data_IF_955207717101
#
_entry.id   IF_955207717101
#
_cell.length_a   1.000
_cell.length_b   1.000
_cell.length_c   1.000
_cell.angle_alpha   90.00
_cell.angle_beta   90.00
_cell.angle_gamma   90.00
#
_symmetry.space_group_name_H-M   'P 1'
#
loop_
_entity.id
_entity.type
_entity.pdbx_description
1 polymer ?
#
# COMPACT_ATOMS: atom_id res chain seq x y z
N UNK A 1 0.90 26.78 -1.06
CA UNK A 1 1.81 26.90 -2.17
C UNK A 1 1.32 25.49 -3.06
N UNK A 2 0.33 25.82 -4.58
CA UNK A 2 -0.50 24.43 -5.37
C UNK A 2 0.61 24.51 -6.62
N UNK A 3 1.00 23.45 -6.52
CA UNK A 3 1.91 22.91 -7.76
C UNK A 3 3.23 23.49 -8.17
N UNK A 4 4.18 22.24 -7.11
CA UNK A 4 5.15 22.26 -7.63
C UNK A 4 5.85 22.41 -9.12
N UNK A 5 5.24 21.48 -9.98
CA UNK A 5 5.18 21.09 -11.63
C UNK A 5 4.07 21.75 -12.41
N UNK A 6 4.65 22.29 -13.24
CA UNK A 6 3.81 22.90 -14.59
C UNK A 6 4.10 22.75 -15.91
N UNK A 7 3.03 22.03 -16.45
CA UNK A 7 3.02 22.00 -17.86
C UNK A 7 2.27 22.78 -18.63
N UNK A 8 2.95 23.25 -20.23
CA UNK A 8 2.28 24.39 -20.69
C UNK A 8 2.78 24.03 -21.99
N UNK A 9 2.32 23.62 -22.89
CA UNK A 9 2.80 23.82 -24.33
C UNK A 9 3.75 24.76 -24.45
N UNK A 10 5.13 24.41 -25.45
CA UNK A 10 5.69 25.35 -25.75
C UNK A 10 6.63 25.89 -24.54
N UNK A 11 6.60 25.71 -23.06
CA UNK A 11 7.34 25.80 -22.89
C UNK A 11 8.32 24.66 -22.10
N UNK A 12 9.38 24.90 -21.06
CA UNK A 12 10.54 24.06 -20.66
C UNK A 12 9.36 23.11 -20.06
N UNK A 13 9.81 21.37 -19.33
CA UNK A 13 9.36 20.21 -19.03
C UNK A 13 9.70 20.76 -17.03
N UNK A 14 9.08 20.64 -16.43
CA UNK A 14 9.11 20.85 -15.41
C UNK A 14 10.26 19.53 -14.83
N UNK A 15 11.24 19.50 -13.58
CA UNK A 15 12.28 18.73 -13.05
C UNK A 15 11.70 17.89 -12.55
N UNK A 16 11.80 16.51 -12.58
CA UNK A 16 11.87 15.58 -11.97
C UNK A 16 12.29 15.70 -10.45
N UNK A 17 11.28 16.18 -9.29
CA UNK A 17 12.39 15.61 -8.33
C UNK A 17 12.19 14.06 -7.41
N UNK A 18 13.30 13.73 -6.90
CA UNK A 18 13.76 12.59 -6.34
C UNK A 18 12.74 11.60 -5.74
N UNK A 19 11.71 12.37 -4.55
CA UNK A 19 10.58 11.89 -4.37
C UNK A 19 9.60 11.29 -5.31
N UNK A 20 9.28 11.87 -6.15
CA UNK A 20 8.72 11.62 -7.42
C UNK A 20 9.34 10.54 -8.23
N UNK A 21 10.54 10.34 -8.10
CA UNK A 21 10.99 9.01 -8.88
C UNK A 21 10.52 8.18 -8.04
N UNK A 22 10.81 7.61 -6.84
CA UNK A 22 10.63 6.74 -5.56
C UNK A 22 8.92 6.43 -6.14
N UNK A 23 8.48 7.04 -5.70
CA UNK A 23 6.83 6.81 -5.88
C UNK A 23 6.30 6.38 -7.68
N UNK A 24 6.98 6.81 -9.11
CA UNK A 24 6.69 6.24 -9.99
C UNK A 24 7.19 4.76 -9.93
N UNK A 25 8.34 4.24 -9.67
CA UNK A 25 8.96 3.54 -9.66
C UNK A 25 7.95 2.14 -8.53
N UNK A 26 7.30 2.81 -7.36
CA UNK A 26 6.60 1.93 -7.10
C UNK A 26 5.42 1.52 -7.76
N UNK A 27 4.77 2.61 -7.87
CA UNK A 27 3.80 2.69 -9.32
C UNK A 27 3.73 1.09 -10.55
N UNK A 28 4.76 1.56 -11.16
CA UNK A 28 5.40 1.00 -11.70
C UNK A 28 5.65 -0.28 -11.47
N UNK A 29 6.57 -0.90 -10.86
CA UNK A 29 6.53 -2.53 -10.16
C UNK A 29 5.11 -2.95 -9.45
N UNK A 30 4.62 -2.13 -8.89
CA UNK A 30 3.33 -2.87 -8.20
C UNK A 30 2.22 -2.96 -9.20
N UNK A 31 1.95 -2.28 -10.22
CA UNK A 31 1.21 -2.57 -10.97
C UNK A 31 1.61 -4.17 -11.82
N UNK A 32 3.06 -4.44 -11.90
CA UNK A 32 3.53 -5.95 -12.14
C UNK A 32 2.74 -6.88 -11.58
N UNK A 33 3.29 -6.64 -10.36
CA UNK A 33 3.05 -7.69 -9.25
C UNK A 33 1.84 -8.10 -8.94
N UNK A 34 0.68 -6.53 -8.69
CA UNK A 34 -0.56 -6.32 -9.04
C UNK A 34 -0.96 -7.73 -10.71
N UNK A 35 -0.63 -7.23 -11.69
CA UNK A 35 -1.32 -8.47 -12.52
C UNK A 35 -0.67 -10.07 -12.52
N UNK A 36 0.71 -10.05 -12.49
CA UNK A 36 1.04 -11.55 -12.75
C UNK A 36 0.20 -11.87 -11.24
N UNK A 37 -0.12 -11.59 -10.29
CA UNK A 37 -0.99 -12.18 -9.30
C UNK A 37 -2.33 -12.45 -9.63
N UNK A 38 -3.37 -11.98 -10.15
CA UNK A 38 -4.34 -11.58 -10.67
C UNK A 38 -4.48 -12.43 -12.00
N UNK A 39 -3.51 -12.96 -12.59
CA UNK A 39 -3.08 -13.49 -13.79
C UNK A 39 -2.62 -15.08 -13.47
N UNK A 40 -2.60 -15.21 -12.16
CA UNK A 40 -1.53 -16.67 -12.32
C UNK A 40 -1.52 -18.10 -12.89
N UNK A 41 -3.17 -18.23 -12.47
CA UNK A 41 -4.38 -19.20 -13.59
C UNK A 41 -4.15 -19.40 -14.34
N UNK A 42 -3.62 -20.62 -14.66
CA UNK A 42 -2.87 -20.78 -16.40
C UNK A 42 -4.02 -21.12 -17.44
N UNK A 43 -5.42 -21.44 -16.59
CA UNK A 43 -6.82 -21.58 -17.41
C UNK A 43 -7.20 -19.98 -17.62
N UNK A 44 -6.62 -19.22 -16.83
CA UNK A 44 -7.33 -17.65 -17.24
C UNK A 44 -6.77 -17.02 -18.71
N UNK A 45 -7.64 -16.83 -19.32
CA UNK A 45 -7.49 -16.11 -20.67
C UNK A 45 -7.84 -14.94 -20.71
N UNK A 46 -8.00 -14.04 -19.40
CA UNK A 46 -8.50 -12.21 -19.43
C UNK A 46 -8.34 -11.79 -18.48
N UNK A 47 -8.28 -10.70 -17.93
CA UNK A 47 -8.62 -9.67 -17.26
C UNK A 47 -8.93 -7.90 -17.84
N UNK A 48 -9.77 -7.83 -17.04
CA UNK A 48 -10.36 -6.34 -17.24
C UNK A 48 -9.84 -5.78 -15.96
N UNK A 49 -9.44 -4.53 -16.45
CA UNK A 49 -8.74 -3.78 -15.22
C UNK A 49 -9.19 -2.29 -15.55
N UNK A 50 -9.26 -1.55 -14.27
CA UNK A 50 -9.30 0.16 -14.82
C UNK A 50 -8.12 0.22 -14.03
N UNK A 51 -7.44 2.11 -14.65
CA UNK A 51 -6.05 2.18 -13.95
C UNK A 51 -6.85 4.06 -13.78
N UNK A 52 -7.10 4.06 -12.37
CA UNK A 52 -7.02 5.48 -12.50
C UNK A 52 -6.13 6.79 -11.93
N UNK A 53 -5.56 7.76 -12.36
CA UNK A 53 -4.36 8.61 -12.30
C UNK A 53 -5.10 9.48 -11.82
N UNK A 54 -5.34 10.06 -10.51
CA UNK A 54 -6.44 11.03 -9.93
C UNK A 54 -5.42 12.90 -10.41
N UNK A 55 -4.21 12.35 -10.46
CA UNK A 55 -3.65 13.66 -10.32
C UNK A 55 -2.07 13.52 -11.34
N UNK A 56 -2.78 13.54 -12.78
CA UNK A 56 -1.81 12.73 -13.87
C UNK A 56 -0.85 13.90 -14.28
N UNK A 57 -0.62 14.93 -14.04
CA UNK A 57 -0.01 16.29 -14.69
C UNK A 57 -0.26 15.92 -15.99
N UNK A 58 0.85 16.47 -16.82
CA UNK A 58 1.42 16.83 -18.09
C UNK A 58 2.08 15.51 -18.63
N UNK A 59 2.52 14.33 -17.73
CA UNK A 59 2.94 13.20 -17.99
C UNK A 59 4.17 12.57 -18.68
N UNK A 60 4.86 14.40 -18.37
CA UNK A 60 6.36 14.49 -19.01
C UNK A 60 7.30 15.10 -18.20
N UNK A 61 8.68 14.93 -17.87
CA UNK A 61 9.40 15.62 -17.16
C UNK A 61 10.91 15.68 -17.46
N UNK A 62 11.38 16.66 -16.84
CA UNK A 62 13.15 16.64 -17.09
C UNK A 62 14.00 16.03 -16.18
N UNK A 63 15.48 15.31 -16.32
CA UNK A 63 16.17 14.92 -15.35
C UNK A 63 16.88 15.07 -15.95
N UNK A 64 18.06 16.05 -15.47
CA UNK A 64 19.30 16.64 -16.15
C UNK A 64 18.77 17.26 -17.85
N UNK A 65 19.78 16.61 -18.57
CA UNK A 65 19.16 16.48 -20.07
C UNK A 65 17.98 16.02 -20.50
N UNK A 66 17.78 14.87 -19.72
CA UNK A 66 17.19 13.60 -20.34
C UNK A 66 15.86 14.33 -20.63
N UNK A 67 14.28 13.63 -21.18
CA UNK A 67 13.24 13.83 -20.86
C UNK A 67 12.88 12.31 -20.45
N UNK A 68 12.04 12.39 -18.83
CA UNK A 68 11.21 11.03 -18.73
C UNK A 68 10.10 10.95 -18.14
N UNK A 69 9.43 9.68 -18.46
CA UNK A 69 7.96 9.38 -18.63
C UNK A 69 7.26 9.68 -17.21
N UNK A 70 6.32 10.29 -16.77
CA UNK A 70 6.14 10.62 -15.83
C UNK A 70 4.37 9.31 -15.53
N UNK A 71 3.76 9.78 -15.00
CA UNK A 71 2.57 7.73 -14.09
C UNK A 71 2.19 7.68 -15.26
N UNK A 72 1.21 8.88 -16.18
CA UNK A 72 0.47 8.03 -17.36
C UNK A 72 1.26 7.22 -18.24
N UNK A 73 2.32 7.73 -18.82
CA UNK A 73 3.26 7.15 -19.59
C UNK A 73 3.37 6.05 -19.09
N UNK A 74 4.64 5.83 -18.27
CA UNK A 74 4.57 4.50 -17.31
C UNK A 74 3.78 3.45 -16.83
N UNK A 75 2.80 4.19 -16.90
CA UNK A 75 1.06 2.60 -16.21
C UNK A 75 1.02 2.32 -17.94
N UNK A 76 0.83 3.00 -18.93
CA UNK A 76 0.29 2.94 -20.55
C UNK A 76 1.42 1.55 -20.73
N UNK A 77 2.76 2.06 -20.27
CA UNK A 77 4.17 0.86 -21.13
C UNK A 77 4.05 -0.60 -20.35
N UNK A 78 3.75 -0.10 -18.69
CA UNK A 78 3.85 -1.25 -17.85
C UNK A 78 2.54 -2.49 -17.94
N UNK A 79 1.66 -1.75 -18.94
CA UNK A 79 0.43 -2.59 -19.21
C UNK A 79 0.39 -3.13 -20.36
N UNK A 80 1.80 -2.60 -21.40
CA UNK A 80 1.79 -2.69 -23.13
C UNK A 80 2.41 -4.26 -22.70
N UNK A 81 3.81 -4.22 -22.16
CA UNK A 81 4.73 -4.97 -21.67
C UNK A 81 4.29 -6.16 -20.89
N UNK A 82 3.64 -6.04 -19.99
CA UNK A 82 2.73 -7.02 -19.79
C UNK A 82 2.12 -8.00 -20.31
N UNK A 83 0.85 -7.16 -21.49
CA UNK A 83 0.14 -7.85 -22.36
C UNK A 83 1.03 -8.52 -23.43
N UNK A 84 2.11 -8.01 -24.06
CA UNK A 84 3.07 -9.18 -24.65
C UNK A 84 3.37 -10.10 -23.91
N UNK A 85 4.36 -10.16 -22.52
CA UNK A 85 4.82 -10.87 -21.95
C UNK A 85 3.52 -12.35 -21.59
N UNK A 86 1.84 -11.93 -21.38
CA UNK A 86 1.59 -12.72 -21.37
C UNK A 86 0.51 -13.45 -22.93
N UNK A 87 0.55 -12.47 -23.62
CA UNK A 87 0.53 -12.97 -25.04
C UNK A 87 1.36 -13.97 -25.30
N UNK A 88 2.55 -13.97 -25.32
CA UNK A 88 3.89 -15.14 -25.71
C UNK A 88 3.74 -16.15 -24.68
N UNK A 89 3.30 -16.09 -23.11
CA UNK A 89 3.71 -16.93 -22.21
C UNK A 89 2.72 -18.00 -22.58
N UNK A 90 1.41 -17.19 -23.03
CA UNK A 90 0.18 -18.24 -22.36
C UNK A 90 -0.02 -19.17 -24.25
N UNK A 91 -0.42 -20.50 -23.73
CA UNK A 91 -0.62 -21.52 -24.99
C UNK A 91 -1.91 -20.96 -25.87
N UNK A 92 -3.08 -20.36 -25.05
CA UNK A 92 -3.88 -20.20 -25.77
C UNK A 92 -4.67 -18.54 -25.81
N UNK A 93 -3.07 -17.71 -25.96
CA UNK A 93 -3.32 -16.54 -25.64
C UNK A 93 -3.39 -15.70 -24.06
N UNK A 94 -3.32 -14.33 -24.45
CA UNK A 94 -4.00 -13.70 -23.17
C UNK A 94 -4.56 -12.13 -23.82
N UNK A 95 -6.10 -11.91 -23.20
CA UNK A 95 -6.57 -10.98 -23.29
C UNK A 95 -6.51 -9.41 -22.38
N UNK A 96 -5.85 -8.77 -22.00
CA UNK A 96 -5.34 -7.93 -21.08
C UNK A 96 -6.12 -6.77 -21.35
N UNK A 97 -7.70 -6.27 -20.89
CA UNK A 97 -8.47 -5.24 -21.34
C UNK A 97 -8.00 -3.75 -19.98
N UNK A 98 -7.09 -2.82 -20.56
CA UNK A 98 -7.08 -1.97 -19.79
C UNK A 98 -7.49 -0.80 -19.96
N UNK A 99 -8.65 -0.17 -18.65
CA UNK A 99 -9.44 1.58 -18.94
C UNK A 99 -8.20 1.98 -18.01
N UNK A 100 -8.03 3.99 -18.88
CA UNK A 100 -7.47 4.34 -18.46
C UNK A 100 -7.80 5.69 -18.19
N UNK A 101 -8.18 6.32 -16.51
CA UNK A 101 -9.05 7.77 -16.89
C UNK A 101 -6.93 8.35 -15.69
N UNK A 102 -6.92 9.20 -16.64
CA UNK A 102 -5.81 10.29 -16.12
C UNK A 102 -6.74 11.50 -16.04
N UNK A 103 -6.79 12.23 -14.85
CA UNK A 103 -7.45 12.80 -14.21
C UNK A 103 -6.49 14.28 -13.91
N UNK A 104 -6.50 15.54 -13.76
CA UNK A 104 -5.92 16.53 -13.77
C UNK A 104 -7.01 18.25 -13.43
N UNK A 105 -6.73 18.76 -12.57
CA UNK A 105 -7.58 19.97 -12.36
C UNK A 105 -7.39 21.25 -13.62
N UNK A 106 -5.55 21.05 -13.80
CA UNK A 106 -5.26 22.49 -14.31
C UNK A 106 -5.61 21.61 -15.96
N UNK A 107 -6.02 22.60 -16.83
CA UNK A 107 -6.43 22.48 -18.10
C UNK A 107 -4.95 22.31 -19.04
N UNK A 108 -3.59 23.14 -18.50
CA UNK A 108 -3.24 23.41 -19.37
C UNK A 108 -1.94 21.61 -18.89
N UNK A 109 -2.16 21.29 -18.00
CA UNK A 109 -1.89 20.01 -18.12
C UNK A 109 -2.20 18.63 -18.26
N UNK A 110 -3.70 18.76 -18.56
CA UNK A 110 -4.54 17.62 -19.56
C UNK A 110 -4.93 18.14 -21.17
N UNK A 111 -4.25 19.74 -21.84
CA UNK A 111 -3.71 19.95 -22.73
C UNK A 111 -2.50 19.24 -23.04
N UNK A 112 -1.60 19.45 -22.40
CA UNK A 112 0.07 18.95 -22.36
C UNK A 112 -0.40 17.38 -22.79
N UNK A 113 -0.67 16.39 -21.55
CA UNK A 113 -0.55 15.29 -21.86
C UNK A 113 -1.71 14.60 -23.03
N UNK A 114 -2.78 15.34 -23.11
CA UNK A 114 -3.48 14.96 -24.69
C UNK A 114 -2.20 15.10 -25.96
N UNK A 115 -1.66 16.41 -26.09
CA UNK A 115 -0.39 16.31 -27.07
C UNK A 115 0.39 15.04 -27.07
N UNK A 116 1.22 15.22 -25.68
CA UNK A 116 1.86 14.09 -25.60
C UNK A 116 1.81 12.52 -25.70
N UNK A 117 0.55 12.27 -25.34
CA UNK A 117 0.09 11.17 -25.71
C UNK A 117 -0.33 10.45 -27.33
N UNK A 118 -0.85 11.74 -28.07
CA UNK A 118 -0.66 11.66 -29.20
C UNK A 118 0.50 11.60 -30.48
N UNK A 119 1.55 12.73 -29.99
CA UNK A 119 2.88 12.52 -30.15
C UNK A 119 3.55 11.09 -29.85
N UNK A 120 2.51 10.35 -28.89
CA UNK A 120 3.67 8.88 -28.53
C UNK A 120 2.63 7.31 -28.96
N UNK A 121 1.75 7.73 -30.28
CA UNK A 121 1.53 6.93 -30.58
C UNK A 121 -0.08 7.07 -29.83
N UNK A 122 -0.40 7.14 -28.90
CA UNK A 122 -1.93 6.41 -28.56
C UNK A 122 -3.05 7.18 -28.96
N UNK A 123 -3.28 7.99 -30.15
CA UNK A 123 -4.11 9.23 -30.77
C UNK A 123 -5.60 8.19 -30.80
N UNK A 124 -5.43 7.21 -31.11
CA UNK A 124 -6.29 5.91 -31.37
C UNK A 124 -7.22 5.51 -30.52
N UNK A 125 -6.53 5.52 -29.06
CA UNK A 125 -6.67 4.94 -27.71
C UNK A 125 -7.56 6.11 -27.08
N UNK A 126 -7.61 7.16 -27.36
CA UNK A 126 -8.15 8.49 -26.96
C UNK A 126 -9.43 8.48 -26.73
N UNK A 127 -10.47 8.88 -25.96
CA UNK A 127 -11.78 8.18 -25.83
C UNK A 127 -12.46 6.59 -25.89
N UNK A 128 -11.30 6.11 -26.32
CA UNK A 128 -12.01 4.79 -26.32
C UNK A 128 -11.75 3.74 -25.13
N UNK A 129 -10.38 3.06 -24.87
CA UNK A 129 -9.86 3.14 -23.64
C UNK A 129 -8.67 4.00 -22.30
N UNK A 130 -8.36 5.07 -23.34
CA UNK A 130 -8.07 6.32 -22.62
C UNK A 130 -8.66 7.60 -22.23
N UNK A 131 -9.08 7.86 -21.04
CA UNK A 131 -10.01 8.78 -20.69
C UNK A 131 -9.30 9.87 -19.83
N UNK A 132 -9.22 11.22 -20.78
CA UNK A 132 -8.61 12.08 -20.22
C UNK A 132 -9.43 13.40 -19.33
N UNK A 133 -9.37 13.61 -18.28
CA UNK A 133 -10.44 14.71 -18.03
C UNK A 133 -9.57 15.61 -17.28
N UNK A 134 -10.45 17.07 -17.36
CA UNK A 134 -10.14 18.45 -16.50
C UNK A 134 -10.90 18.47 -15.24
N UNK A 135 -10.87 17.75 -14.24
CA UNK A 135 -11.90 18.16 -13.25
C UNK A 135 -10.79 17.84 -12.13
N UNK A 136 -11.44 18.18 -10.74
CA UNK A 136 -10.59 17.80 -9.69
C UNK A 136 -11.49 16.55 -9.01
N UNK A 137 -10.32 15.57 -8.82
CA UNK A 137 -10.61 14.30 -9.07
C UNK A 137 -11.90 13.57 -8.20
N UNK A 138 -12.37 14.38 -6.77
CA UNK A 138 -13.96 14.30 -6.15
C UNK A 138 -14.98 14.74 -7.30
N UNK A 139 -14.99 15.53 -8.28
CA UNK A 139 -15.71 15.51 -9.01
C UNK A 139 -15.81 14.50 -10.14
N UNK A 140 -14.77 13.95 -10.48
CA UNK A 140 -14.59 12.62 -11.49
C UNK A 140 -15.08 11.56 -11.20
N UNK A 141 -14.56 11.23 -9.71
CA UNK A 141 -14.60 9.89 -8.90
C UNK A 141 -16.39 9.30 -9.45
N UNK A 142 -17.36 9.72 -9.65
CA UNK A 142 -18.78 9.29 -9.44
C UNK A 142 -18.94 8.58 -11.01
N UNK A 143 -18.27 9.34 -11.91
CA UNK A 143 -17.86 8.73 -13.63
C UNK A 143 -17.12 7.67 -13.76
N UNK A 144 -16.08 7.94 -12.77
CA UNK A 144 -15.50 6.73 -12.94
C UNK A 144 -15.78 5.56 -12.81
N UNK A 145 -16.21 5.75 -11.46
CA UNK A 145 -17.55 4.19 -10.49
C UNK A 145 -18.26 3.63 -11.23
N UNK A 146 -19.23 4.62 -11.92
CA UNK A 146 -20.01 4.38 -12.81
C UNK A 146 -19.60 3.46 -14.06
N UNK A 147 -18.69 3.93 -14.66
CA UNK A 147 -17.77 3.42 -15.36
C UNK A 147 -17.29 2.17 -15.10
N UNK A 148 -16.74 1.84 -14.12
CA UNK A 148 -15.95 0.65 -13.41
C UNK A 148 -17.32 -0.62 -13.38
N UNK A 149 -18.49 -0.03 -12.78
CA UNK A 149 -19.24 -1.12 -12.19
C UNK A 149 -19.71 -1.56 -13.69
N UNK A 150 -20.13 -0.78 -14.26
CA UNK A 150 -20.39 -1.45 -15.98
C UNK A 150 -20.08 -2.23 -16.53
N UNK A 151 -18.38 -2.39 -16.34
CA UNK A 151 -17.70 -3.96 -16.84
C UNK A 151 -17.75 -4.77 -16.39
N UNK A 152 -19.01 -4.62 -15.23
CA UNK A 152 -19.30 -6.41 -14.13
C UNK A 152 -18.40 -6.53 -12.86
N UNK A 153 -19.10 -7.39 -12.34
CA UNK A 153 -17.81 -7.75 -11.16
C UNK A 153 -16.68 -8.60 -11.06
N UNK A 154 -16.44 -8.80 -12.61
CA UNK A 154 -15.30 -9.40 -13.09
C UNK A 154 -13.87 -8.54 -13.24
N UNK A 155 -14.71 -7.01 -13.01
CA UNK A 155 -13.71 -5.69 -13.08
C UNK A 155 -12.70 -5.52 -11.97
N UNK A 156 -11.63 -5.31 -12.18
CA UNK A 156 -10.37 -4.68 -10.92
C UNK A 156 -10.19 -3.46 -11.40
N UNK A 157 -9.85 -2.52 -10.36
CA UNK A 157 -9.33 -0.98 -10.51
C UNK A 157 -8.49 -1.26 -9.25
N UNK A 158 -7.70 0.11 -10.11
CA UNK A 158 -6.46 0.60 -9.08
C UNK A 158 -6.25 2.26 -9.30
N UNK A 159 -6.39 2.72 -7.63
CA UNK A 159 -6.11 3.99 -7.82
C UNK A 159 -5.08 4.95 -7.48
N UNK A 160 -4.29 5.48 -8.43
CA UNK A 160 -3.17 6.45 -7.77
C UNK A 160 -3.79 7.70 -7.60
N UNK A 161 -3.35 8.13 -6.36
CA UNK A 161 -3.78 9.01 -6.06
C UNK A 161 -2.51 10.43 -5.58
N UNK A 162 -2.02 10.99 -6.40
CA UNK A 162 -0.47 11.03 -6.23
C UNK A 162 -0.92 13.02 -5.75
N UNK A 163 -1.60 13.19 -4.55
CA UNK A 163 -1.83 14.46 -4.31
C UNK A 163 -0.70 15.07 -3.75
N UNK A 164 -0.93 16.26 -4.13
CA UNK A 164 0.42 17.60 -3.75
C UNK A 164 0.22 17.72 -2.17
N UNK A 165 -0.80 17.53 -1.58
CA UNK A 165 -1.00 17.57 0.43
C UNK A 165 -1.70 16.86 0.85
N UNK A 166 -2.36 17.12 1.34
CA UNK A 166 -2.70 15.80 2.35
C UNK A 166 -4.31 16.15 2.37
N UNK A 167 -5.18 16.70 1.83
CA UNK A 167 -6.46 17.36 1.95
C UNK A 167 -7.25 17.43 0.58
N UNK A 168 -6.58 16.73 -0.71
CA UNK A 168 -7.18 17.26 -1.85
C UNK A 168 -8.11 16.13 -1.80
N UNK A 169 -7.90 14.46 -1.56
CA UNK A 169 -8.63 13.65 -1.47
C UNK A 169 -9.15 13.27 -0.28
N UNK A 170 -10.53 13.47 0.00
CA UNK A 170 -11.39 13.20 1.72
C UNK A 170 -11.45 11.88 1.68
N UNK A 171 -11.27 11.43 3.08
CA UNK A 171 -11.18 9.98 3.31
C UNK A 171 -13.06 9.62 3.21
N UNK A 172 -13.36 10.09 3.17
CA UNK A 172 -15.15 9.80 2.65
C UNK A 172 -15.22 9.20 1.06
N UNK A 173 -14.53 9.48 0.25
CA UNK A 173 -14.44 9.11 -1.39
C UNK A 173 -13.54 8.18 -1.33
N UNK A 174 -12.40 8.02 -0.47
CA UNK A 174 -11.62 7.12 -0.21
C UNK A 174 -12.55 5.71 0.13
N UNK A 175 -13.82 5.69 1.30
CA UNK A 175 -14.06 4.74 2.16
C UNK A 175 -15.55 4.40 0.43
N UNK A 176 -16.00 5.54 -0.22
CA UNK A 176 -17.02 4.81 -1.10
C UNK A 176 -16.07 4.52 -1.72
N UNK A 177 -15.40 4.60 -2.41
CA UNK A 177 -14.08 3.89 -2.95
C UNK A 177 -14.66 2.17 -3.04
N UNK A 178 -13.62 1.81 -2.19
CA UNK A 178 -13.15 0.42 -1.36
C UNK A 178 -14.57 0.04 -1.16
N UNK A 179 -15.78 0.40 -0.84
CA UNK A 179 -17.15 -0.18 -0.41
C UNK A 179 -17.69 0.03 -1.35
N UNK A 180 -17.87 0.24 -3.06
CA UNK A 180 -18.39 0.36 -3.61
C UNK A 180 -17.72 -0.34 -5.04
N UNK A 181 -16.38 -1.08 -4.71
CA UNK A 181 -16.07 -2.25 -5.63
C UNK A 181 -15.44 -3.20 -5.32
N UNK A 182 -15.91 -3.88 -6.18
CA UNK A 182 -15.08 -5.22 -5.82
C UNK A 182 -13.52 -5.01 -5.90
N UNK A 183 -13.05 -5.37 -4.64
CA UNK A 183 -11.52 -5.58 -4.35
C UNK A 183 -10.95 -4.15 -5.37
N UNK A 184 -11.18 -2.96 -4.75
CA UNK A 184 -10.56 -2.16 -4.96
C UNK A 184 -9.29 -1.81 -4.61
N UNK A 185 -7.93 -1.03 -5.18
CA UNK A 185 -7.20 -0.83 -4.59
C UNK A 185 -6.69 0.33 -4.54
N UNK A 186 -5.76 1.02 -3.32
CA UNK A 186 -6.10 2.84 -3.85
C UNK A 186 -4.73 2.64 -3.45
N UNK A 187 -3.41 3.60 -3.69
CA UNK A 187 -2.49 3.96 -3.36
C UNK A 187 -2.47 5.55 -3.26
N UNK A 188 -1.90 5.98 -1.88
CA UNK A 188 -2.45 7.30 -1.91
C UNK A 188 -1.07 7.83 -1.21
N UNK A 189 -1.03 9.39 -2.11
CA UNK A 189 0.51 10.00 -1.32
C UNK A 189 -0.30 10.97 -0.38
N UNK A 190 0.51 10.68 1.15
CA UNK A 190 -0.13 11.97 1.61
C UNK A 190 1.18 12.83 2.57
N UNK A 191 1.09 13.98 2.62
CA UNK A 191 2.12 15.21 3.06
C UNK A 191 1.94 14.91 4.36
N UNK A 192 2.16 14.08 5.28
CA UNK A 192 2.02 13.98 6.94
C UNK A 192 2.65 15.22 7.52
N UNK A 193 3.90 15.65 7.17
CA UNK A 193 4.43 16.56 7.93
C UNK A 193 3.61 17.60 7.86
N UNK A 194 3.04 18.28 6.62
CA UNK A 194 2.37 19.30 6.28
C UNK A 194 1.16 19.21 6.97
N UNK A 195 0.58 18.05 7.36
CA UNK A 195 -0.68 18.06 8.06
C UNK A 195 -0.37 18.37 9.46
N UNK A 196 0.51 17.52 10.09
CA UNK A 196 1.12 18.05 11.57
C UNK A 196 1.39 19.12 12.03
N UNK A 197 1.99 20.17 10.73
CA UNK A 197 2.91 21.48 11.28
C UNK A 197 1.39 22.73 10.43
N UNK A 198 0.30 22.06 10.08
CA UNK A 198 -0.91 22.48 9.33
C UNK A 198 -1.71 22.76 11.34
N UNK A 199 -2.16 21.58 12.02
CA UNK A 199 -3.00 21.29 12.82
C UNK A 199 -2.83 22.61 14.29
N UNK A 200 -4.09 23.45 14.48
CA UNK A 200 -3.87 24.17 14.95
C UNK A 200 -5.12 24.10 15.73
N UNK A 201 -5.61 24.49 16.72
CA UNK A 201 -7.55 24.84 17.17
C UNK A 201 -7.92 26.12 16.16
N UNK A 202 -7.40 26.64 15.86
CA UNK A 202 -7.49 28.07 14.88
C UNK A 202 -7.93 27.41 13.83
N UNK A 203 -7.76 26.08 13.06
CA UNK A 203 -7.58 25.66 12.14
C UNK A 203 -8.75 24.63 11.85
N UNK A 204 -9.02 24.27 12.84
CA UNK A 204 -9.99 23.01 13.20
C UNK A 204 -11.28 23.00 12.27
N UNK A 205 -11.92 24.31 11.84
CA UNK A 205 -12.76 23.71 11.05
C UNK A 205 -12.75 23.92 9.62
N UNK A 206 -11.46 24.29 9.17
CA UNK A 206 -10.98 24.18 7.62
C UNK A 206 -11.33 22.73 6.94
N UNK A 207 -11.87 23.24 5.91
CA UNK A 207 -12.58 22.79 4.93
C UNK A 207 -11.39 21.55 4.61
N UNK A 208 -9.99 22.07 4.89
CA UNK A 208 -9.15 20.80 4.50
C UNK A 208 -9.25 19.61 5.83
N UNK A 209 -9.19 20.11 7.33
CA UNK A 209 -9.74 19.53 7.96
C UNK A 209 -10.73 18.52 7.52
N UNK A 210 -11.65 19.28 7.61
CA UNK A 210 -12.84 17.98 7.47
C UNK A 210 -13.20 17.59 6.25
N UNK A 211 -12.06 17.59 5.26
CA UNK A 211 -11.88 15.95 4.39
C UNK A 211 -11.37 15.32 4.98
N UNK A 212 -10.56 15.70 5.96
CA UNK A 212 -9.75 14.02 6.59
C UNK A 212 -10.58 13.47 7.80
N UNK A 213 -11.81 14.26 7.96
CA UNK A 213 -12.85 13.69 9.00
C UNK A 213 -12.27 13.90 10.46
N UNK A 214 -11.35 15.15 10.47
CA UNK A 214 -10.85 15.60 11.81
C UNK A 214 -11.58 16.90 12.36
N UNK A 215 -12.58 16.32 13.38
CA UNK A 215 -13.00 17.34 14.05
C UNK A 215 -12.50 18.70 15.07
N UNK A 216 -13.04 19.16 15.78
CA UNK A 216 -12.32 20.23 16.25
C UNK A 216 -11.78 19.43 17.91
N UNK A 217 -12.52 18.71 18.19
CA UNK A 217 -11.76 17.69 19.46
C UNK A 217 -10.55 16.37 19.30
N UNK A 218 -11.15 15.68 17.96
CA UNK A 218 -9.56 15.12 17.54
C UNK A 218 -8.28 16.27 17.13
N UNK A 219 -8.40 17.20 16.38
CA UNK A 219 -7.42 18.90 16.93
C UNK A 219 -7.08 19.01 17.90
N UNK A 220 -7.77 19.00 18.59
CA UNK A 220 -7.33 19.33 20.01
C UNK A 220 -6.48 18.19 20.85
N UNK A 221 -7.38 17.25 21.01
CA UNK A 221 -6.74 16.27 21.50
C UNK A 221 -4.89 15.38 20.70
N UNK A 222 -4.94 16.24 19.03
CA UNK A 222 -4.03 15.94 18.84
C UNK A 222 -2.61 17.23 19.27
N UNK A 223 -3.33 18.46 19.06
CA UNK A 223 -2.46 19.56 19.65
C UNK A 223 -1.57 19.45 21.15
N UNK A 224 -2.59 18.80 22.05
CA UNK A 224 -2.54 18.87 23.54
C UNK A 224 -0.85 17.57 23.62
N UNK A 225 -0.72 16.56 22.69
CA UNK A 225 0.14 16.17 22.47
C UNK A 225 1.85 16.73 22.60
N UNK A 226 1.02 18.04 21.87
CA UNK A 226 2.71 18.69 21.59
C UNK A 226 3.45 19.13 23.01
N UNK A 227 4.54 19.06 23.00
CA UNK A 227 5.59 19.48 24.05
C UNK A 227 6.09 18.35 24.72
N UNK A 228 5.98 17.27 24.86
CA UNK A 228 6.56 15.60 25.01
C UNK A 228 7.59 15.01 24.24
N UNK A 229 8.60 14.38 24.79
CA UNK A 229 9.36 13.76 23.89
C UNK A 229 8.32 12.84 22.90
N UNK A 230 8.62 12.61 21.68
CA UNK A 230 8.24 12.35 20.84
C UNK A 230 7.00 12.58 19.97
N UNK A 231 6.51 13.61 20.59
CA UNK A 231 4.90 13.87 20.03
C UNK A 231 4.73 14.03 18.90
N UNK A 232 5.67 14.13 17.87
CA UNK A 232 5.63 13.92 16.56
C UNK A 232 4.91 12.31 15.97
N UNK A 233 5.55 11.54 16.84
CA UNK A 233 5.37 9.83 16.61
C UNK A 233 4.00 10.03 16.92
N UNK A 234 3.52 10.25 18.63
CA UNK A 234 2.63 10.52 19.35
C UNK A 234 1.40 10.53 17.88
N UNK A 235 1.45 11.69 17.43
CA UNK A 235 0.50 12.71 16.22
C UNK A 235 0.51 11.27 15.27
N UNK A 236 1.40 11.38 14.45
CA UNK A 236 1.66 10.30 13.50
C UNK A 236 1.28 8.61 13.90
N UNK A 237 1.10 8.41 15.00
CA UNK A 237 -0.03 7.20 15.16
C UNK A 237 -1.33 7.29 15.37
N UNK A 238 -1.68 8.34 16.00
CA UNK A 238 -3.07 9.01 15.78
C UNK A 238 -3.70 8.80 14.62
N UNK A 239 -2.99 9.63 13.32
CA UNK A 239 -3.12 9.86 12.53
C UNK A 239 -3.87 8.73 11.39
N UNK A 240 -2.68 7.94 11.61
CA UNK A 240 -2.51 6.43 11.35
C UNK A 240 -4.05 5.55 11.30
N UNK A 241 -3.94 5.67 12.44
CA UNK A 241 -5.17 5.05 12.74
C UNK A 241 -6.59 5.69 12.77
N UNK A 242 -6.83 7.04 12.54
CA UNK A 242 -7.71 7.85 12.05
C UNK A 242 -8.26 7.60 10.78
N UNK A 243 -6.98 7.44 9.65
CA UNK A 243 -7.07 6.96 8.18
C UNK A 243 -7.29 6.06 8.21
N UNK A 244 -6.88 4.49 9.07
CA UNK A 244 -7.90 3.20 8.73
C UNK A 244 -9.27 3.44 9.15
N UNK A 245 -9.30 3.90 10.16
CA UNK A 245 -10.82 3.85 10.99
C UNK A 245 -11.44 4.82 9.53
N UNK A 246 -11.27 5.76 9.15
CA UNK A 246 -12.29 6.52 8.36
C UNK A 246 -12.18 6.30 6.81
N UNK A 247 -11.06 5.26 6.55
CA UNK A 247 -11.54 4.45 5.02
C UNK A 247 -11.87 3.73 4.72
N UNK A 248 -12.29 3.10 6.19
CA UNK A 248 -12.83 1.48 6.32
C UNK A 248 -11.78 0.50 5.56
N UNK A 249 -11.07 1.11 5.23
CA UNK A 249 -9.49 -0.08 4.59
C UNK A 249 -9.78 -1.36 5.43
N UNK A 250 -9.79 -2.67 4.99
CA UNK A 250 -9.31 -3.58 6.09
C UNK A 250 -7.82 -3.78 5.93
N UNK A 251 -6.89 -3.37 4.99
CA UNK A 251 -6.08 -4.09 4.73
C UNK A 251 -5.15 -2.18 4.44
N UNK A 252 -4.66 -1.78 5.82
CA UNK A 252 -3.96 -0.25 5.29
C UNK A 252 -2.14 -0.71 5.58
N UNK A 253 -1.43 0.13 4.93
CA UNK A 253 -0.15 0.12 5.31
C UNK A 253 0.17 1.94 4.77
N UNK A 254 1.52 2.59 5.61
CA UNK A 254 2.07 3.61 5.43
C UNK A 254 2.89 3.15 5.56
N UNK A 255 3.43 3.87 4.10
CA UNK A 255 5.50 4.21 3.92
C UNK A 255 5.71 5.11 4.27
N UNK A 256 6.76 5.71 5.15
CA UNK A 256 7.50 6.84 5.11
C UNK A 256 8.32 6.42 3.75
N UNK A 257 8.12 7.92 2.98
CA UNK A 257 8.95 8.41 1.40
C UNK A 257 9.53 9.80 2.33
N UNK A 258 10.90 9.82 2.70
CA UNK A 258 11.67 10.90 3.01
C UNK A 258 12.09 11.40 2.14
N UNK A 259 12.21 12.75 2.20
CA UNK A 259 12.82 13.55 0.87
C UNK A 259 13.89 14.50 1.42
N UNK A 260 14.75 13.91 0.63
CA UNK A 260 16.28 14.46 0.91
C UNK A 260 16.09 15.97 0.91
N UNK A 261 15.92 16.23 -0.26
CA UNK A 261 15.90 17.90 -0.81
C UNK A 261 14.86 18.95 0.37
N UNK A 262 13.48 18.14 0.79
CA UNK A 262 12.74 19.19 1.50
C UNK A 262 12.92 18.81 3.11
N UNK A 263 13.60 17.49 3.21
CA UNK A 263 13.09 17.19 4.68
C UNK A 263 12.12 16.78 4.76
N UNK A 264 10.94 16.53 4.30
CA UNK A 264 9.51 16.14 4.49
C UNK A 264 9.34 14.77 4.74
N UNK A 265 8.60 14.48 5.13
CA UNK A 265 8.16 13.16 5.50
C UNK A 265 6.36 12.94 4.48
N UNK A 266 6.31 11.68 3.60
CA UNK A 266 5.17 11.92 2.99
C UNK A 266 5.00 10.03 3.63
N UNK A 267 3.51 10.00 3.44
CA UNK A 267 2.99 8.81 3.40
C UNK A 267 3.04 8.28 2.43
N UNK A 268 3.35 7.34 1.38
CA UNK A 268 2.57 6.38 0.29
C UNK A 268 1.78 5.35 1.63
N UNK A 269 0.14 5.45 1.50
CA UNK A 269 -0.36 4.86 1.82
C UNK A 269 -1.16 4.17 0.85
N UNK A 270 -1.29 2.43 0.95
CA UNK A 270 -1.70 1.58 0.03
C UNK A 270 -2.54 1.39 1.26
N UNK A 271 -4.35 1.39 0.79
CA UNK A 271 -5.56 0.98 1.02
C UNK A 271 -6.01 -0.38 0.03
N UNK A 272 -6.59 -1.20 0.86
CA UNK A 272 -7.27 -2.77 0.05
C UNK A 272 -8.31 -3.04 1.16
N UNK A 273 -9.34 -4.29 0.34
CA UNK A 273 -9.91 -5.14 1.02
C UNK A 273 -9.31 -6.95 1.35
N UNK A 274 -8.55 -6.75 1.39
CA UNK A 274 -7.48 -7.91 0.16
C UNK A 274 -6.35 -8.55 1.10
N UNK A 275 -5.65 -8.99 1.68
CA UNK A 275 -4.76 -9.61 2.47
C UNK A 275 -3.65 -9.50 1.75
N UNK A 276 -4.09 -9.93 0.09
CA UNK A 276 -2.75 -10.56 -0.15
C UNK A 276 -2.28 -9.13 -1.23
N UNK A 277 -2.79 -8.20 -1.60
CA UNK A 277 -2.63 -6.94 -1.84
C UNK A 277 -1.72 -6.32 -0.51
N UNK A 278 -2.30 -6.27 0.24
CA UNK A 278 -0.95 -5.93 1.47
C UNK A 278 0.52 -6.32 1.84
N UNK A 279 0.26 -7.59 1.45
CA UNK A 279 1.09 -8.72 1.59
C UNK A 279 2.19 -8.11 1.09
N UNK A 280 1.84 -8.26 -1.43
CA UNK A 280 2.81 -8.13 -2.50
C UNK A 280 3.28 -6.61 -2.08
N UNK A 281 2.30 -5.64 -1.69
CA UNK A 281 2.93 -4.50 -1.61
C UNK A 281 4.04 -4.40 -0.22
N UNK A 282 3.62 -5.10 0.53
CA UNK A 282 5.19 -5.06 1.68
C UNK A 282 6.04 -5.87 1.35
N UNK A 283 6.32 -7.11 0.19
CA UNK A 283 7.27 -7.64 -0.02
C UNK A 283 7.68 -6.52 -1.04
N UNK A 284 7.53 -5.78 -1.92
CA UNK A 284 7.44 -4.96 -3.11
C UNK A 284 8.53 -3.44 -2.20
N UNK A 285 8.39 -3.12 -0.98
CA UNK A 285 8.80 -2.10 -0.12
C UNK A 285 10.05 -3.15 0.51
N UNK A 286 10.42 -4.41 0.64
CA UNK A 286 11.53 -4.89 0.94
C UNK A 286 12.49 -5.12 -0.07
N UNK A 287 11.60 -5.26 -1.18
CA UNK A 287 12.83 -5.67 -2.39
C UNK A 287 13.42 -4.15 -2.88
N UNK A 288 12.88 -2.84 -2.64
CA UNK A 288 13.37 -1.89 -3.07
C UNK A 288 14.05 -0.95 -1.94
N UNK A 289 14.87 -1.77 -1.41
CA UNK A 289 15.69 -1.46 -0.34
C UNK A 289 16.00 0.43 0.08
N UNK A 290 16.19 0.50 1.16
CA UNK A 290 16.45 1.92 0.64
C UNK A 290 16.23 3.69 0.60
N UNK A 291 14.85 3.11 -0.11
CA UNK A 291 14.26 4.20 -0.48
C UNK A 291 12.93 4.77 0.58
N UNK A 292 12.80 3.73 1.53
CA UNK A 292 11.43 3.82 2.70
C UNK A 292 12.43 3.96 4.01
N UNK A 293 12.10 4.69 5.01
CA UNK A 293 12.60 4.75 6.49
C UNK A 293 10.79 4.94 6.81
N UNK A 294 10.81 3.76 8.04
CA UNK A 294 9.92 4.18 9.03
C UNK A 294 9.94 4.43 10.27
N UNK A 295 9.02 4.66 11.09
CA UNK A 295 9.41 5.09 12.72
C UNK A 295 8.85 3.49 13.48
N UNK A 296 9.27 3.08 14.03
CA UNK A 296 9.05 1.98 15.29
C UNK A 296 10.26 1.17 15.22
N UNK A 297 9.89 -0.06 15.40
CA UNK A 297 10.47 -1.61 15.95
C UNK A 297 10.56 -2.45 15.07
N UNK A 298 11.01 -3.92 15.37
CA UNK A 298 11.06 -4.94 14.69
C UNK A 298 9.51 -5.91 14.99
N UNK A 299 9.75 -6.39 14.29
CA UNK A 299 8.72 -7.87 14.25
C UNK A 299 6.80 -7.41 14.10
N UNK A 300 5.93 -7.82 14.79
CA UNK A 300 4.21 -7.17 15.01
C UNK A 300 3.83 -6.37 14.97
N UNK A 301 4.72 -5.06 15.94
CA UNK A 301 4.08 -4.46 16.46
C UNK A 301 4.85 -3.09 16.14
N UNK A 302 5.68 -3.26 14.56
CA UNK A 302 6.60 -2.23 14.10
C UNK A 302 6.19 -0.93 13.38
N UNK A 303 5.19 -1.24 12.72
CA UNK A 303 4.38 0.37 12.25
C UNK A 303 3.90 1.43 13.37
N UNK A 304 4.28 2.16 12.89
CA UNK A 304 3.31 3.80 14.05
C UNK A 304 4.62 3.08 15.20
N UNK A 305 4.72 4.30 16.08
CA UNK A 305 5.32 4.07 17.52
C UNK A 305 3.85 3.99 18.39
N UNK A 306 3.62 3.55 19.28
CA UNK A 306 2.78 3.36 20.64
C UNK A 306 3.39 3.09 21.81
N UNK A 307 3.69 4.06 22.32
CA UNK A 307 4.33 4.14 23.92
C UNK A 307 3.99 3.32 24.85
N UNK A 308 2.68 2.49 24.88
CA UNK A 308 2.12 2.13 25.54
C UNK A 308 2.63 0.54 25.41
N UNK A 309 3.20 0.17 24.45
CA UNK A 309 3.65 -1.07 23.55
C UNK A 309 5.09 -1.44 23.88
N UNK A 310 6.21 -0.13 23.49
CA UNK A 310 7.23 -0.41 24.02
C UNK A 310 8.27 0.70 24.08
N UNK A 311 8.28 1.71 25.51
CA UNK A 311 9.05 2.69 25.57
C UNK A 311 10.52 2.72 24.50
N UNK A 312 11.08 1.55 24.72
CA UNK A 312 12.62 1.40 24.08
C UNK A 312 12.38 1.21 22.31
N UNK A 313 10.88 1.09 21.77
CA UNK A 313 10.98 1.41 20.24
C UNK A 313 10.79 3.12 19.92
N UNK A 314 11.30 4.18 20.78
CA UNK A 314 10.83 5.22 20.34
C UNK A 314 11.72 6.31 19.41
N UNK A 315 13.33 5.48 18.73
CA UNK A 315 14.15 6.04 18.44
C UNK A 315 14.81 5.86 17.20
N UNK A 316 14.10 4.43 16.67
CA UNK A 316 14.93 3.99 15.68
C UNK A 316 14.51 4.06 14.40
N UNK A 317 15.18 4.88 13.17
CA UNK A 317 14.39 4.72 12.26
C UNK A 317 14.92 3.42 11.50
N UNK A 318 13.94 2.88 11.43
CA UNK A 318 13.30 1.44 10.23
C UNK A 318 13.50 1.90 8.92
N UNK A 319 14.37 1.10 8.65
CA UNK A 319 15.01 1.17 6.99
C UNK A 319 14.83 -0.50 6.50
N UNK A 320 14.59 -0.81 4.91
CA UNK A 320 14.25 -1.65 4.64
C UNK A 320 14.94 -2.49 4.09
N UNK A 321 16.50 -2.61 4.75
CA UNK A 321 17.71 -2.99 4.26
C UNK A 321 17.92 -4.65 5.46
N UNK A 322 19.18 -5.07 4.89
CA UNK A 322 19.05 -6.75 5.47
C UNK A 322 19.30 -6.73 7.05
N UNK A 323 19.49 -5.54 7.64
CA UNK A 323 19.58 -5.78 8.87
C UNK A 323 18.31 -5.45 9.44
N UNK A 324 17.52 -4.40 8.97
CA UNK A 324 15.95 -4.46 9.10
C UNK A 324 15.42 -6.04 8.97
N UNK A 325 15.73 -6.46 8.18
CA UNK A 325 15.01 -8.06 7.86
C UNK A 325 15.36 -8.98 8.85
N UNK A 326 16.77 -9.14 9.28
CA UNK A 326 17.03 -9.89 10.55
C UNK A 326 16.88 -9.62 11.71
N UNK A 327 16.33 -8.43 11.51
CA UNK A 327 15.72 -7.97 13.25
C UNK A 327 14.27 -8.00 13.23
N UNK A 328 14.01 -7.87 12.12
CA UNK A 328 11.90 -8.23 12.08
C UNK A 328 12.30 -9.88 12.12
N UNK A 329 12.60 -10.61 11.58
CA UNK A 329 12.71 -11.93 11.27
C UNK A 329 12.86 -12.72 12.67
N UNK A 330 13.91 -11.91 13.57
CA UNK A 330 14.38 -12.40 15.08
C UNK A 330 13.41 -12.19 16.01
N UNK A 331 12.66 -10.49 15.66
CA UNK A 331 11.36 -9.94 16.16
C UNK A 331 9.95 -11.16 16.74
N UNK A 332 9.84 -11.63 14.98
CA UNK A 332 8.83 -12.48 15.23
C UNK A 332 9.25 -13.74 15.44
N UNK A 333 10.31 -14.27 15.63
CA UNK A 333 10.40 -15.37 16.05
C UNK A 333 10.12 -15.54 17.75
N UNK A 334 10.36 -14.55 18.47
CA UNK A 334 10.18 -14.14 19.69
C UNK A 334 8.83 -13.88 19.96
N UNK A 335 8.15 -13.56 19.37
CA UNK A 335 6.54 -12.83 19.49
C UNK A 335 5.79 -14.13 19.49
N UNK A 336 6.16 -14.64 18.32
CA UNK A 336 5.03 -15.81 17.93
C UNK A 336 4.51 -16.79 18.54
N UNK A 337 5.88 -17.94 19.82
CA UNK A 337 5.20 -18.56 20.50
C UNK A 337 4.19 -18.31 21.15
N UNK A 338 4.43 -16.52 21.95
CA UNK A 338 3.08 -16.32 22.84
C UNK A 338 1.62 -16.12 22.17
N UNK A 339 1.74 -15.43 20.92
CA UNK A 339 0.74 -15.09 20.36
C UNK A 339 0.00 -16.78 19.83
N UNK A 340 0.78 -17.48 19.94
CA UNK A 340 0.08 -18.69 19.61
C UNK A 340 -0.34 -19.45 20.67
N UNK A 341 0.34 -19.38 22.06
CA UNK A 341 -0.22 -19.92 23.06
C UNK A 341 -1.38 -19.43 23.46
N UNK A 342 -1.32 -17.48 23.46
CA UNK A 342 -2.60 -17.26 24.03
C UNK A 342 -3.47 -17.52 23.28
N UNK A 343 -3.92 -17.30 21.91
CA UNK A 343 -4.79 -18.24 20.77
C UNK A 343 -5.12 -19.50 21.06
N UNK A 344 -4.06 -20.92 21.03
CA UNK A 344 -4.35 -21.85 21.74
C UNK A 344 -5.47 -22.18 22.81
N UNK A 345 -4.86 -21.41 23.76
CA UNK A 345 -6.11 -21.20 25.22
C UNK A 345 -7.57 -20.77 25.05
N UNK A 346 -7.26 -19.65 24.42
CA UNK A 346 -8.70 -18.89 23.41
C UNK A 346 -9.69 -20.17 23.21
N UNK A 347 -9.48 -20.74 21.59
CA UNK A 347 -9.78 -21.27 20.63
C UNK A 347 -9.03 -22.60 20.21
N UNK A 348 -8.03 -23.56 20.69
CA UNK A 348 -7.68 -24.32 20.47
C UNK A 348 -7.01 -24.38 19.49
N UNK A 349 -6.33 -23.40 18.70
CA UNK A 349 -5.36 -23.28 17.39
C UNK A 349 -5.70 -21.56 16.89
N UNK A 350 -4.93 -21.27 15.93
CA UNK A 350 -5.05 -20.27 14.97
C UNK A 350 -4.70 -20.44 13.94
N UNK A 351 -5.20 -20.07 13.05
CA UNK A 351 -5.22 -19.77 11.51
C UNK A 351 -4.05 -19.29 10.83
N UNK A 352 -3.59 -19.71 10.17
CA UNK A 352 -1.73 -18.64 9.66
C UNK A 352 -2.87 -17.61 9.35
N UNK A 353 -4.43 -17.52 8.26
CA UNK A 353 -4.80 -16.44 7.90
C UNK A 353 -4.47 -15.36 8.89
N UNK A 354 -5.50 -15.78 10.20
CA UNK A 354 -5.77 -14.84 11.21
C UNK A 354 -4.99 -14.02 11.79
N UNK A 355 -3.52 -14.91 11.65
CA UNK A 355 -2.80 -14.09 12.88
C UNK A 355 -2.15 -13.62 12.02
N UNK A 356 -1.89 -13.78 10.05
CA UNK A 356 -1.39 -12.55 9.26
C UNK A 356 -2.53 -11.04 9.40
N UNK A 357 -3.54 -11.58 9.90
CA UNK A 357 -4.66 -10.70 8.89
C UNK A 357 -4.78 -9.78 10.12
N UNK A 358 -5.06 -10.07 11.24
CA UNK A 358 -5.04 -9.35 12.39
C UNK A 358 -3.65 -8.28 12.69
N UNK A 359 -2.59 -8.84 12.03
CA UNK A 359 -1.84 -8.21 12.57
C UNK A 359 -0.76 -7.35 11.24
N UNK A 360 -1.05 -7.62 10.24
CA UNK A 360 -0.26 -7.01 8.91
C UNK A 360 -0.32 -5.70 8.93
N UNK A 361 -1.32 -5.06 8.92
CA UNK A 361 -1.34 -3.42 9.09
C UNK A 361 -0.24 -2.70 10.38
N UNK A 362 0.01 -3.47 11.37
CA UNK A 362 1.04 -2.43 12.25
C UNK A 362 2.53 -3.19 11.57
N UNK A 363 2.78 -3.97 10.84
CA UNK A 363 4.16 -4.74 10.72
C UNK A 363 4.36 -4.55 9.32
N UNK A 364 5.92 -4.34 8.96
CA UNK A 364 6.69 -4.57 7.70
C UNK A 364 6.71 -5.99 7.44
N UNK A 365 6.38 -7.35 8.45
CA UNK A 365 6.13 -8.91 7.96
C UNK A 365 5.50 -9.15 6.93
N UNK A 366 5.91 -9.68 6.07
CA UNK A 366 5.48 -10.06 5.33
C UNK A 366 5.07 -11.88 5.64
N UNK A 367 4.41 -12.24 4.40
CA UNK A 367 3.67 -13.54 4.47
C UNK A 367 5.18 -14.67 4.45
N UNK A 368 5.91 -14.74 3.54
CA UNK A 368 7.11 -14.86 3.90
C UNK A 368 8.20 -15.06 4.78
N UNK A 369 8.26 -13.35 5.68
CA UNK A 369 8.46 -13.81 6.93
C UNK A 369 8.43 -14.63 7.46
N UNK A 370 6.34 -14.20 7.75
CA UNK A 370 6.03 -15.26 8.82
C UNK A 370 6.18 -16.63 8.39
N UNK A 371 5.83 -17.17 7.71
CA UNK A 371 6.18 -18.34 6.78
C UNK A 371 7.56 -19.29 7.14
N UNK A 372 8.73 -18.42 7.39
CA UNK A 372 9.72 -19.09 7.69
C UNK A 372 10.42 -19.40 8.82
N UNK A 373 9.42 -18.28 9.98
CA UNK A 373 9.66 -18.51 11.19
C UNK A 373 8.87 -19.43 11.53
N UNK A 374 7.65 -19.82 11.13
CA UNK A 374 6.58 -20.69 11.62
C UNK A 374 7.25 -22.19 11.45
N UNK A 375 7.89 -22.38 10.02
CA UNK A 375 8.62 -23.45 9.57
C UNK A 375 9.70 -24.06 10.38
N UNK A 376 10.65 -23.29 10.73
CA UNK A 376 11.69 -23.02 12.15
C UNK A 376 10.60 -23.20 13.36
N UNK A 377 9.84 -22.97 13.70
CA UNK A 377 9.76 -23.20 14.91
C UNK A 377 9.07 -25.08 15.07
N UNK A 378 8.48 -25.20 14.19
CA UNK A 378 7.82 -26.76 13.15
C UNK A 378 8.62 -27.40 13.56
N UNK A 379 10.17 -27.36 12.93
CA UNK A 379 11.02 -28.16 12.53
C UNK A 379 11.65 -28.39 14.00
N UNK A 380 11.69 -27.33 14.98
CA UNK A 380 12.61 -27.14 16.62
C UNK A 380 11.21 -28.11 17.70
N UNK A 381 10.49 -28.08 16.73
CA UNK A 381 9.15 -28.88 17.52
C UNK A 381 8.11 -28.42 18.31
N UNK A 382 8.50 -26.75 18.79
CA UNK A 382 8.18 -25.90 19.34
C UNK A 382 6.58 -25.75 18.86
N UNK A 383 6.10 -25.90 17.56
CA UNK A 383 4.59 -25.90 17.05
C UNK A 383 4.68 -27.15 16.21
N UNK A 384 3.33 -27.58 16.26
CA UNK A 384 2.46 -28.30 15.47
C UNK A 384 1.30 -27.55 14.46
N UNK A 385 1.80 -27.59 13.05
CA UNK A 385 0.72 -27.31 11.87
C UNK A 385 0.08 -28.21 11.57
N UNK A 386 -1.19 -28.14 11.40
CA UNK A 386 -2.36 -29.05 11.24
C UNK A 386 -2.83 -28.62 9.59
N UNK A 387 -3.14 -29.25 8.85
CA UNK A 387 -4.22 -29.21 7.49
C UNK A 387 -5.18 -29.01 7.75
N UNK A 388 -5.98 -28.29 6.40
CA UNK A 388 -7.63 -27.98 6.57
C UNK A 388 -8.07 -29.49 7.09
N UNK A 389 -7.50 -30.36 6.40
CA UNK A 389 -8.05 -31.67 6.67
C UNK A 389 -8.09 -32.76 8.03
N UNK A 390 -7.26 -31.80 8.86
CA UNK A 390 -7.10 -32.41 10.09
C UNK A 390 -5.47 -33.31 10.02
N UNK A 391 -4.78 -33.01 9.11
CA UNK A 391 -3.85 -34.17 9.05
C UNK A 391 -2.78 -32.96 9.26
N UNK A 392 -1.74 -33.42 10.66
CA UNK A 392 0.00 -32.71 10.74
C UNK A 392 0.28 -32.87 9.26
N UNK A 393 1.21 -31.71 9.38
CA UNK A 393 1.85 -31.06 7.77
C UNK A 393 3.28 -31.13 8.20
N UNK A 394 3.55 -32.76 7.50
CA UNK A 394 5.63 -32.75 7.92
C UNK A 394 6.29 -31.27 6.95
N UNK A 395 7.39 -31.73 8.00
CA UNK A 395 8.64 -30.64 7.15
C UNK A 395 8.62 -30.00 5.61
N UNK A 396 8.68 -31.42 4.93
CA UNK A 396 8.82 -30.78 3.43
C UNK A 396 7.56 -30.16 2.72
N UNK A 397 6.20 -29.87 3.34
CA UNK A 397 5.08 -29.02 2.86
C UNK A 397 4.90 -27.86 3.20
N UNK A 398 4.92 -26.84 2.31
CA UNK A 398 4.88 -25.38 2.21
C UNK A 398 3.37 -25.10 3.17
N UNK A 399 3.65 -24.43 4.24
CA UNK A 399 2.86 -23.47 5.35
C UNK A 399 1.73 -22.94 4.54
N UNK A 400 0.33 -23.47 4.50
CA UNK A 400 -0.93 -22.41 3.79
C UNK A 400 -1.82 -21.48 4.59
N UNK A 401 -2.11 -20.48 3.94
CA UNK A 401 -3.12 -19.81 5.10
C UNK A 401 -4.66 -20.30 5.74
N UNK A 402 -4.93 -21.58 4.82
CA UNK A 402 -5.78 -22.46 6.20
C UNK A 402 -4.96 -23.29 7.08
N UNK A 403 -3.88 -23.33 6.87
CA UNK A 403 -3.31 -24.78 8.16
C UNK A 403 -3.58 -23.78 9.38
N UNK A 404 -3.72 -24.75 10.68
CA UNK A 404 -3.92 -24.37 12.13
C UNK A 404 -2.61 -24.67 12.77
N UNK A 405 -2.09 -23.61 13.64
CA UNK A 405 -0.98 -23.62 14.19
C UNK A 405 -1.62 -24.08 16.06
N UNK A 406 -0.62 -25.18 15.72
CA UNK A 406 -1.11 -25.79 17.48
C UNK A 406 -0.34 -26.28 17.97
N UNK A 407 -0.12 -25.61 19.86
CA UNK A 407 0.60 -26.15 20.44
C UNK A 407 1.28 -27.82 20.51
N UNK A 408 2.39 -28.25 20.51
CA UNK A 408 2.59 -29.70 20.68
C UNK A 408 2.38 -30.20 22.52
N UNK A 409 1.36 -30.94 22.37
CA UNK A 409 1.08 -31.66 23.84
C UNK A 409 1.86 -31.06 24.58
N UNK A 410 1.78 -31.16 25.79
CA UNK A 410 2.74 -30.53 26.88
C UNK A 410 3.59 -32.12 26.80
N UNK A 411 4.69 -31.87 26.69
CA UNK A 411 5.87 -33.22 27.13
C UNK A 411 5.63 -32.98 28.52
N UNK A 412 5.12 -34.02 29.32
CA UNK A 412 5.45 -33.76 30.54
C UNK A 412 6.77 -34.43 30.97
N UNK A 413 7.60 -33.83 32.15
CA UNK A 413 8.88 -34.01 32.83
C UNK A 413 8.63 -35.72 32.59
N UNK A 414 7.86 -35.93 33.31
CA UNK A 414 7.87 -37.54 33.16
C UNK A 414 8.21 -38.22 31.69
N UNK A 415 7.41 -37.43 30.65
CA UNK A 415 8.09 -38.60 29.12
C UNK A 415 9.25 -38.36 28.55
N UNK A 416 9.92 -37.81 29.36
CA UNK A 416 11.52 -37.19 28.92
C UNK A 416 12.55 -38.07 29.92
N UNK A 417 11.77 -38.60 31.19
CA UNK A 417 12.85 -39.29 31.67
C UNK A 417 12.27 -41.08 31.64
N UNK A 418 11.54 -41.38 30.38
CA UNK A 418 11.33 -42.81 30.21
C UNK A 418 10.19 -43.89 30.85
N UNK A 419 9.69 -43.19 32.51
CA UNK A 419 8.67 -43.56 33.03
C UNK A 419 7.25 -43.60 32.37
#
# INVERSE_FOLDING_TARGET
MRGQYTWKLGRPLPVLGGHSVAKHEIFEQYIKIYIERLTRTPSQTMLNLTIVDGFSGGGLYRRGSTEVDGSPLRLLRAIEGLEDVLKSTRAKGFDLRADFFFIDENLHHVEFLTDVLRQRGYAQRLGRDIFIRHALFEEACPDVLAHIKKKGTAQRSLFFLDQYGWSDVGLSLIRKILGSLRNPEVLLTFAVDALINFLSVKTAETQALLNIELDREDVRALTDLRGGEGWRYLIQNSLYRHIQNCTGARFYTPFFIHSAESRRSYWLLHLSNHRQARDEMGKLHWRLNNHFQHHGGAGFHALGFDPSKDLRQGMLTFMFDDDAMRRSEAAVLEQLPRMIHEANRASGGLLVEDLFASNCNDTPVTSDILRRQLAFLRDEGELSIVAPDGSGKPRSKNIGWGDRLVLPPERSLFSRLGW
#
